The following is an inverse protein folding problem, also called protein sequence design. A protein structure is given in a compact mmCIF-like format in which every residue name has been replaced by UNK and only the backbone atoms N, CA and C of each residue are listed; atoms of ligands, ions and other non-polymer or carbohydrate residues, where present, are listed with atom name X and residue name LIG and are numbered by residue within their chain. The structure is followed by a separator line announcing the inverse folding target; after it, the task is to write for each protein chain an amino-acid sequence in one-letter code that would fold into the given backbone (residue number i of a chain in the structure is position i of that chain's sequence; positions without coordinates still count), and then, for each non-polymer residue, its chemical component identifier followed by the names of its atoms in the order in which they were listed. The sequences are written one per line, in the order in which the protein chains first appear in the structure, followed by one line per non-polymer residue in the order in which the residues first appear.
data_IF_577900594084
#
_entry.id   IF_577900594084
#
_cell.length_a   1.000
_cell.length_b   1.000
_cell.length_c   1.000
_cell.angle_alpha   90.00
_cell.angle_beta   90.00
_cell.angle_gamma   90.00
#
_symmetry.space_group_name_H-M   'P 1'
#
loop_
_entity.id
_entity.type
_entity.pdbx_description
1 polymer ?
#
# COMPACT_ATOMS: atom_id res chain seq x y z
N UNK A 1 -18.96 -27.51 23.29
CA UNK A 1 -17.83 -27.12 22.72
C UNK A 1 -18.07 -25.47 22.46
N UNK A 2 -17.52 -24.41 23.02
CA UNK A 2 -17.28 -23.46 22.89
C UNK A 2 -16.73 -23.35 21.98
N UNK A 3 -16.99 -22.16 20.70
CA UNK A 3 -16.24 -21.39 19.34
C UNK A 3 -15.65 -21.05 20.38
N UNK A 4 -13.91 -20.73 20.61
CA UNK A 4 -12.94 -19.79 19.92
C UNK A 4 -13.04 -19.04 18.90
N UNK A 5 -13.72 -18.21 18.78
CA UNK A 5 -12.91 -16.85 17.86
C UNK A 5 -11.65 -16.67 18.01
N UNK A 6 -10.57 -17.09 17.21
CA UNK A 6 -9.20 -16.22 17.65
C UNK A 6 -9.48 -15.03 16.60
N UNK A 7 -9.01 -14.08 16.99
CA UNK A 7 -9.16 -13.13 16.11
C UNK A 7 -7.58 -13.06 15.44
N UNK A 8 -8.36 -13.16 13.96
CA UNK A 8 -7.45 -13.32 13.04
C UNK A 8 -6.84 -12.08 12.86
N UNK A 9 -5.70 -11.26 13.16
CA UNK A 9 -5.03 -10.01 12.55
C UNK A 9 -5.34 -9.47 11.55
N UNK A 10 -6.04 -8.24 11.94
CA UNK A 10 -6.51 -7.76 10.13
C UNK A 10 -5.04 -7.76 9.12
N UNK A 11 -4.99 -8.17 7.91
CA UNK A 11 -3.71 -8.08 7.65
C UNK A 11 -3.49 -6.26 6.87
N UNK A 12 -2.56 -5.76 7.32
CA UNK A 12 -2.44 -4.37 6.72
C UNK A 12 -2.16 -4.66 5.31
N UNK A 13 -2.60 -3.34 4.54
CA UNK A 13 -2.68 -3.69 3.39
C UNK A 13 -1.93 -2.28 2.95
N UNK A 14 -1.00 -2.39 1.84
CA UNK A 14 -0.34 -1.47 1.14
C UNK A 14 -0.92 -1.35 -0.33
N UNK A 15 -0.71 0.29 -1.05
CA UNK A 15 -1.25 0.36 -2.11
C UNK A 15 0.12 0.87 -2.75
N UNK A 16 0.60 0.35 -3.79
CA UNK A 16 1.53 0.90 -4.79
C UNK A 16 1.43 1.74 -6.07
N UNK A 17 1.57 3.25 -5.87
CA UNK A 17 1.30 3.58 -7.32
C UNK A 17 2.15 4.53 -8.18
N UNK A 18 2.32 4.38 -9.36
CA UNK A 18 3.45 4.01 -10.62
C UNK A 18 2.66 3.67 -11.54
N UNK A 19 3.16 4.33 -12.99
CA UNK A 19 1.99 4.41 -13.74
C UNK A 19 3.98 3.37 -14.44
N UNK A 20 5.12 3.62 -13.90
CA UNK A 20 5.88 2.41 -14.54
C UNK A 20 6.36 1.43 -14.23
N UNK A 21 6.78 0.22 -14.59
CA UNK A 21 7.43 -1.04 -13.60
C UNK A 21 8.72 -0.97 -13.27
N UNK A 22 8.91 -0.22 -12.62
CA UNK A 22 10.53 -0.28 -11.47
C UNK A 22 11.04 -1.59 -10.96
N UNK A 23 12.28 -1.91 -11.09
CA UNK A 23 12.46 -2.89 -10.81
C UNK A 23 12.53 -3.08 -9.12
N UNK A 24 12.61 -1.93 -8.73
CA UNK A 24 12.72 -1.77 -7.30
C UNK A 24 11.36 -2.48 -6.64
N UNK A 25 10.77 -1.74 -7.69
CA UNK A 25 8.98 -2.20 -6.75
C UNK A 25 9.01 -3.96 -6.55
N UNK A 26 9.66 -4.75 -7.82
CA UNK A 26 9.62 -6.13 -7.30
C UNK A 26 10.29 -6.39 -5.51
N UNK A 27 11.00 -5.48 -5.20
CA UNK A 27 12.18 -5.89 -4.07
C UNK A 27 11.18 -5.28 -3.16
N UNK A 28 10.01 -3.94 -2.74
CA UNK A 28 9.32 -3.49 -2.20
C UNK A 28 8.28 -4.61 -2.11
N UNK A 29 7.73 -5.28 -3.10
CA UNK A 29 6.33 -5.75 -2.82
C UNK A 29 7.41 -7.38 -2.17
N UNK A 30 7.91 -7.69 -2.22
CA UNK A 30 8.77 -8.76 -1.66
C UNK A 30 9.03 -8.79 -0.13
N UNK A 31 9.81 -7.43 0.27
CA UNK A 31 9.85 -6.92 1.54
C UNK A 31 8.21 -6.87 2.01
N UNK A 32 7.33 -5.96 1.70
CA UNK A 32 6.21 -6.20 2.36
C UNK A 32 5.11 -7.83 2.35
N UNK A 33 5.58 -8.39 1.68
CA UNK A 33 5.53 -9.55 1.54
C UNK A 33 6.16 -10.51 3.04
N UNK A 34 7.16 -10.18 3.02
CA UNK A 34 7.78 -10.91 4.35
C UNK A 34 7.68 -10.16 5.68
N UNK A 35 6.74 -9.12 5.54
CA UNK A 35 6.20 -8.77 6.52
C UNK A 35 4.75 -8.50 7.08
N UNK A 36 4.17 -9.73 6.04
CA UNK A 36 2.91 -10.16 6.33
C UNK A 36 1.95 -9.17 5.89
N UNK A 37 2.08 -8.22 4.81
CA UNK A 37 1.47 -6.66 4.23
C UNK A 37 1.18 -6.93 2.91
N UNK A 38 -0.31 -7.57 2.87
CA UNK A 38 -0.85 -7.60 1.81
C UNK A 38 -0.48 -6.28 0.44
N UNK A 39 -0.25 -6.57 -0.45
CA UNK A 39 0.27 -5.63 -1.50
C UNK A 39 -0.49 -5.34 -2.64
N UNK A 40 -0.78 -4.16 -2.96
CA UNK A 40 -1.59 -3.77 -4.43
C UNK A 40 -0.48 -3.06 -5.00
N UNK A 41 -1.19 -2.93 -6.70
CA UNK A 41 -0.12 -1.91 -7.49
C UNK A 41 -1.42 -1.44 -8.20
N UNK A 42 -1.58 0.05 -8.92
CA UNK A 42 -2.18 0.60 -9.30
C UNK A 42 -1.27 1.72 -10.11
N UNK A 43 -1.41 1.90 -11.16
CA UNK A 43 -1.08 3.17 -12.14
C UNK A 43 -1.74 4.56 -11.71
N UNK A 44 -2.98 4.95 -11.13
CA UNK A 44 -3.25 5.74 -10.57
C UNK A 44 -4.21 5.56 -9.31
N UNK A 45 -4.01 6.40 -8.95
CA UNK A 45 -4.85 6.57 -7.29
C UNK A 45 -6.16 5.90 -7.44
N UNK A 46 -6.44 5.05 -6.83
CA UNK A 46 -7.94 4.60 -6.62
C UNK A 46 -8.56 5.18 -6.05
N UNK A 47 -9.93 5.56 -6.22
CA UNK A 47 -11.11 6.52 -5.06
C UNK A 47 -11.22 5.54 -3.39
N UNK A 48 -10.92 4.26 -3.22
CA UNK A 48 -10.73 3.91 -2.20
C UNK A 48 -9.28 3.63 -1.81
N UNK A 49 -8.98 4.90 -2.14
CA UNK A 49 -7.08 4.91 -1.43
C UNK A 49 -7.15 4.99 0.05
N UNK A 50 -8.50 4.56 0.54
CA UNK A 50 -8.67 4.77 2.01
C UNK A 50 -8.63 3.89 2.88
N UNK A 51 -8.72 2.81 2.02
CA UNK A 51 -8.71 1.11 2.74
C UNK A 51 -6.73 1.09 2.98
N UNK A 52 -6.28 1.44 2.32
CA UNK A 52 -4.88 0.83 2.09
C UNK A 52 -4.00 1.68 3.56
N UNK A 53 -3.38 0.97 4.70
CA UNK A 53 -3.02 1.54 5.70
C UNK A 53 -1.92 2.24 5.36
N UNK A 54 -0.59 1.95 4.21
CA UNK A 54 0.22 2.25 3.47
C UNK A 54 0.38 2.67 2.30
N UNK A 55 0.73 3.66 1.58
CA UNK A 55 0.60 3.94 0.33
C UNK A 55 1.73 4.40 -0.19
N UNK A 56 2.68 3.79 -1.15
CA UNK A 56 3.66 4.33 -1.84
C UNK A 56 3.51 5.24 -3.31
N UNK A 57 4.02 6.17 -3.36
CA UNK A 57 3.99 6.47 -4.37
C UNK A 57 5.10 7.07 -5.48
N UNK A 58 5.22 6.42 -6.30
CA UNK A 58 6.52 6.37 -6.90
C UNK A 58 6.77 7.49 -8.20
N UNK A 59 7.55 7.94 -8.45
CA UNK A 59 7.44 9.14 -9.42
C UNK A 59 6.59 10.03 -9.94
N UNK A 60 5.39 10.06 -9.25
CA UNK A 60 4.55 10.13 -9.67
C UNK A 60 3.85 11.46 -9.02
N UNK A 61 3.40 12.90 -9.78
CA UNK A 61 2.72 14.00 -8.90
C UNK A 61 1.42 13.43 -8.39
N UNK A 62 0.54 14.35 -7.29
CA UNK A 62 -0.28 13.39 -6.76
C UNK A 62 -0.89 14.73 -6.11
N UNK A 63 -2.36 15.39 -6.41
CA UNK A 63 -2.37 16.29 -5.33
C UNK A 63 -3.03 15.76 -3.71
N UNK A 64 -1.95 16.55 -2.84
CA UNK A 64 -2.14 16.50 -1.45
C UNK A 64 -3.44 15.69 -0.84
N UNK A 65 -4.50 16.78 -1.54
CA UNK A 65 -5.83 16.39 -1.02
C UNK A 65 -6.52 15.00 -0.97
N UNK A 66 -5.92 14.00 -2.08
CA UNK A 66 -6.19 12.70 -2.16
C UNK A 66 -5.49 11.81 -1.14
N UNK A 67 -4.52 12.13 -0.38
CA UNK A 67 -3.42 11.79 0.36
C UNK A 67 -3.80 12.20 1.74
N UNK A 68 -4.06 13.05 1.71
CA UNK A 68 -3.95 13.95 3.53
C UNK A 68 -4.60 12.43 4.77
N UNK A 69 -5.54 12.18 4.40
CA UNK A 69 -6.28 11.45 5.28
C UNK A 69 -5.68 9.77 5.66
N UNK A 70 -4.61 9.75 5.05
CA UNK A 70 -3.67 8.34 5.33
C UNK A 70 -2.37 8.85 5.87
N UNK A 71 -2.08 8.44 7.28
CA UNK A 71 -0.84 8.75 7.73
C UNK A 71 0.33 7.95 7.54
N UNK A 72 -0.12 7.01 6.65
CA UNK A 72 1.82 6.13 6.06
C UNK A 72 1.54 6.42 4.43
N UNK A 73 1.53 7.30 3.79
CA UNK A 73 1.97 7.67 2.60
C UNK A 73 3.83 8.14 2.66
N UNK A 74 4.31 7.38 1.50
CA UNK A 74 5.39 7.51 1.33
C UNK A 74 6.02 7.95 -0.09
N UNK A 75 6.65 8.75 -0.53
CA UNK A 75 6.86 8.95 -1.52
C UNK A 75 8.58 9.03 -1.94
N UNK A 76 8.21 8.15 -3.28
CA UNK A 76 9.76 7.71 -3.51
C UNK A 76 9.93 8.26 -5.20
N UNK A 77 11.37 8.74 -4.99
CA UNK A 77 11.61 9.63 -6.57
C UNK A 77 13.06 9.01 -7.08
N UNK A 78 12.98 8.48 -7.95
CA UNK A 78 14.07 7.98 -8.64
C UNK A 78 14.60 8.20 -9.86
#
# INVERSE_FOLDING_TARGET
MKLHTEIVEEKQSALIVSKKNYPFITLLKNELRRVSIDHFSSPIIPKAIRMFRYIFIVNETVTIEKIIDNKNTIFIHI
#
